data_IF_152169552526
#
_entry.id   IF_152169552526
#
_cell.length_a   1.000
_cell.length_b   1.000
_cell.length_c   1.000
_cell.angle_alpha   90.00
_cell.angle_beta   90.00
_cell.angle_gamma   90.00
#
_symmetry.space_group_name_H-M   'P 1'
#
loop_
_entity.id
_entity.type
_entity.pdbx_description
1 polymer ?
#
# COMPACT_ATOMS: atom_id res chain seq x y z
N UNK A 1 -6.63 -33.92 11.59
CA UNK A 1 -6.51 -32.83 11.82
C UNK A 1 -6.07 -31.73 11.79
N UNK A 2 -6.37 -31.09 10.75
CA UNK A 2 -5.62 -30.01 9.83
C UNK A 2 -6.82 -28.23 10.21
N UNK A 3 -6.62 -28.08 11.59
CA UNK A 3 -7.59 -26.88 11.93
C UNK A 3 -7.76 -26.15 13.31
N UNK A 4 -6.50 -25.91 13.67
CA UNK A 4 -6.71 -25.31 14.21
C UNK A 4 -5.43 -23.71 14.27
N UNK A 5 -4.42 -23.98 13.78
CA UNK A 5 -3.71 -22.86 13.30
C UNK A 5 -3.39 -22.03 12.32
N UNK A 6 -4.68 -22.37 11.47
CA UNK A 6 -5.06 -21.12 10.15
C UNK A 6 -6.17 -19.94 10.82
N UNK A 7 -7.32 -20.35 12.04
CA UNK A 7 -8.40 -19.47 12.29
C UNK A 7 -7.65 -18.44 13.26
N UNK A 8 -6.64 -18.01 13.79
CA UNK A 8 -5.93 -16.76 14.50
C UNK A 8 -5.45 -15.70 13.98
N UNK A 9 -5.10 -16.04 12.85
CA UNK A 9 -3.68 -15.24 12.79
C UNK A 9 -4.67 -14.53 11.51
N UNK A 10 -5.52 -15.11 10.50
CA UNK A 10 -6.37 -14.78 9.59
C UNK A 10 -7.47 -14.23 9.79
N UNK A 11 -8.23 -14.28 11.15
CA UNK A 11 -9.52 -14.24 11.59
C UNK A 11 -9.08 -12.50 12.13
N UNK A 12 -7.57 -12.04 12.36
CA UNK A 12 -7.82 -10.50 12.99
C UNK A 12 -6.95 -9.51 11.24
N UNK A 13 -7.09 -10.70 10.64
CA UNK A 13 -6.09 -9.56 9.27
C UNK A 13 -7.80 -9.66 8.63
N UNK A 14 -8.67 -10.20 8.52
CA UNK A 14 -9.59 -9.99 7.80
C UNK A 14 -11.01 -8.99 8.35
N UNK A 15 -10.99 -8.40 9.23
CA UNK A 15 -12.20 -7.52 9.66
C UNK A 15 -13.24 -6.83 8.96
N UNK A 16 -12.08 -6.64 7.47
CA UNK A 16 -12.76 -5.04 6.50
C UNK A 16 -12.86 -5.84 5.10
N UNK A 17 -13.04 -6.78 4.74
CA UNK A 17 -13.13 -7.17 3.16
C UNK A 17 -13.87 -8.54 3.20
N UNK A 18 -14.86 -9.07 2.80
CA UNK A 18 -15.21 -10.09 2.34
C UNK A 18 -14.83 -10.54 1.36
N UNK A 19 -14.17 -11.85 0.76
CA UNK A 19 -13.70 -12.64 -0.48
C UNK A 19 -11.82 -12.58 -0.25
N UNK A 20 -10.97 -11.34 0.40
CA UNK A 20 -9.89 -11.63 0.21
C UNK A 20 -9.61 -12.94 1.37
N UNK A 21 -9.79 -13.08 2.00
CA UNK A 21 -9.91 -14.43 2.80
C UNK A 21 -9.98 -15.57 1.49
N UNK A 22 -10.93 -15.89 1.08
CA UNK A 22 -11.49 -17.29 0.29
C UNK A 22 -10.15 -17.25 -0.92
N UNK A 23 -9.96 -16.03 -1.18
CA UNK A 23 -9.17 -15.60 -2.22
C UNK A 23 -7.88 -16.40 -1.76
N UNK A 24 -7.12 -15.57 -0.57
CA UNK A 24 -5.54 -16.41 0.20
C UNK A 24 -5.53 -17.69 0.84
N UNK A 25 -7.06 -18.56 0.71
CA UNK A 25 -6.98 -19.59 0.85
C UNK A 25 -6.80 -20.30 -0.10
N UNK A 26 -7.57 -19.89 -1.24
CA UNK A 26 -7.15 -20.69 -2.45
C UNK A 26 -5.85 -20.66 -3.00
N UNK A 27 -4.96 -19.57 -2.63
CA UNK A 27 -3.41 -19.17 -2.82
C UNK A 27 -2.50 -20.46 -2.14
N UNK A 28 -3.19 -20.52 -1.02
CA UNK A 28 -2.54 -21.34 0.36
C UNK A 28 -2.97 -23.05 0.02
N UNK A 29 -4.00 -23.08 -0.36
CA UNK A 29 -4.53 -24.65 -0.71
C UNK A 29 -3.61 -25.60 -1.89
N UNK A 30 -3.79 -24.28 -2.88
CA UNK A 30 -2.52 -24.59 -4.11
C UNK A 30 -1.30 -25.09 -4.57
N UNK A 31 -0.92 -24.16 -3.80
CA UNK A 31 1.02 -24.37 -3.23
C UNK A 31 1.27 -25.30 -2.08
N UNK A 32 -0.20 -25.88 -1.22
CA UNK A 32 0.53 -26.84 -0.31
C UNK A 32 0.22 -28.37 -1.01
N UNK A 33 -0.92 -28.43 -1.94
CA UNK A 33 -1.01 -28.90 -3.19
C UNK A 33 0.59 -29.73 -3.98
N UNK A 34 1.05 -28.69 -4.64
CA UNK A 34 2.07 -29.22 -5.14
C UNK A 34 3.58 -29.25 -4.24
N UNK A 35 3.37 -28.51 -3.12
CA UNK A 35 4.60 -28.97 -2.37
C UNK A 35 4.36 -28.83 -1.17
N UNK A 36 4.76 -29.61 -0.28
CA UNK A 36 4.03 -29.65 0.98
C UNK A 36 5.42 -28.19 1.56
N UNK A 37 4.49 -27.47 2.64
CA UNK A 37 4.94 -26.07 3.03
C UNK A 37 5.96 -26.56 4.29
N UNK A 38 6.61 -28.07 4.41
CA UNK A 38 7.00 -28.38 5.85
C UNK A 38 8.41 -27.68 5.93
N UNK A 39 8.85 -27.10 7.33
CA UNK A 39 9.89 -26.51 7.24
C UNK A 39 9.55 -25.13 7.37
N UNK A 40 8.84 -24.31 7.04
CA UNK A 40 8.94 -22.87 6.46
C UNK A 40 7.54 -22.16 7.53
N UNK A 41 7.86 -21.22 7.92
CA UNK A 41 7.03 -20.01 9.20
C UNK A 41 5.87 -20.15 8.06
N UNK A 42 4.73 -20.77 9.11
CA UNK A 42 3.36 -20.69 8.43
C UNK A 42 2.64 -19.57 8.41
N UNK A 43 3.51 -18.45 9.49
CA UNK A 43 2.73 -17.20 9.68
C UNK A 43 3.08 -16.28 8.92
N UNK A 44 4.48 -16.52 8.08
CA UNK A 44 5.27 -15.66 6.51
C UNK A 44 4.08 -16.24 5.89
N UNK A 45 3.99 -17.36 5.31
CA UNK A 45 3.29 -17.90 4.22
C UNK A 45 1.98 -17.46 4.17
N UNK A 46 1.31 -17.43 5.45
CA UNK A 46 -0.04 -17.34 5.46
C UNK A 46 -0.13 -15.26 5.14
N UNK A 47 0.73 -14.70 5.74
CA UNK A 47 0.80 -13.32 5.03
C UNK A 47 0.82 -13.14 4.20
N UNK A 48 2.00 -14.16 2.99
CA UNK A 48 2.58 -13.79 1.56
C UNK A 48 1.08 -14.28 0.92
N UNK A 49 0.36 -14.87 1.12
CA UNK A 49 -0.93 -15.47 0.64
C UNK A 49 -2.05 -14.11 0.56
N UNK A 50 -2.47 -13.51 1.88
CA UNK A 50 -3.10 -12.39 2.22
C UNK A 50 -2.12 -11.19 1.45
N UNK A 51 -1.29 -11.05 1.57
CA UNK A 51 -1.05 -9.62 0.34
C UNK A 51 -0.98 -9.99 -0.88
N UNK A 52 -0.56 -11.04 -1.65
CA UNK A 52 -0.88 -11.63 -3.03
C UNK A 52 -2.31 -11.35 -3.37
N UNK A 53 -3.40 -11.99 -2.70
CA UNK A 53 -4.47 -12.04 -2.83
C UNK A 53 -4.95 -10.51 -2.79
N UNK A 54 -5.00 -9.35 -1.64
CA UNK A 54 -4.76 -7.81 -1.43
C UNK A 54 -4.54 -7.59 -3.44
N UNK A 55 -3.46 -8.19 -3.78
CA UNK A 55 -2.90 -7.52 -5.20
C UNK A 55 -3.85 -7.93 -6.28
N UNK A 56 -4.33 -8.88 -5.98
CA UNK A 56 -4.76 -9.39 -7.17
C UNK A 56 -6.26 -8.95 -7.31
N UNK A 57 -7.03 -8.44 -5.91
CA UNK A 57 -8.30 -8.31 -6.05
C UNK A 57 -8.15 -6.60 -6.26
N UNK A 58 -7.45 -5.80 -6.72
CA UNK A 58 -7.07 -4.48 -7.02
C UNK A 58 -7.24 -3.50 -5.57
N UNK A 59 -7.00 -4.16 -4.13
CA UNK A 59 -7.20 -3.40 -2.98
C UNK A 59 -5.62 -3.85 -2.30
N UNK A 60 -4.27 -2.92 -3.14
CA UNK A 60 -2.77 -3.78 -2.74
C UNK A 60 -2.57 -3.37 -1.23
N UNK A 61 -2.10 -3.73 -0.16
CA UNK A 61 -1.64 -3.45 0.83
C UNK A 61 -0.43 -3.57 1.01
N UNK A 62 0.44 -2.64 1.69
CA UNK A 62 1.89 -2.33 1.93
C UNK A 62 2.30 -3.54 2.79
N UNK A 63 3.79 -4.30 2.71
CA UNK A 63 4.60 -5.05 3.34
C UNK A 63 4.56 -4.86 4.99
N UNK A 64 4.27 -3.85 5.40
CA UNK A 64 4.32 -2.66 6.52
C UNK A 64 2.90 -3.45 7.11
N UNK A 65 1.61 -2.67 6.27
CA UNK A 65 0.35 -2.96 6.44
C UNK A 65 0.18 -4.65 7.07
N UNK A 66 0.58 -5.73 6.24
CA UNK A 66 0.85 -6.92 6.37
C UNK A 66 1.65 -7.36 7.74
N UNK A 67 2.73 -6.88 7.79
CA UNK A 67 3.95 -7.47 8.73
C UNK A 67 2.89 -7.23 9.88
N UNK A 68 2.60 -5.65 10.03
CA UNK A 68 1.84 -5.06 11.79
C UNK A 68 1.19 -6.39 11.91
N UNK A 69 0.19 -6.82 11.03
CA UNK A 69 -0.84 -7.64 11.65
C UNK A 69 -0.34 -9.34 11.64
N UNK A 70 0.86 -9.79 10.84
CA UNK A 70 1.28 -10.97 10.89
C UNK A 70 1.84 -11.25 12.36
N UNK A 71 1.58 -12.54 13.02
CA UNK A 71 2.04 -12.84 14.37
C UNK A 71 3.81 -13.35 14.44
N UNK A 72 4.41 -12.48 14.51
CA UNK A 72 5.83 -12.50 14.14
C UNK A 72 6.83 -12.25 13.48
N UNK A 73 5.94 -12.88 12.15
CA UNK A 73 6.71 -13.12 10.86
C UNK A 73 6.98 -11.30 10.30
N UNK A 74 8.92 -11.27 10.17
CA UNK A 74 9.32 -10.05 9.53
C UNK A 74 8.64 -9.67 8.33
N UNK A 75 9.29 -8.77 8.00
CA UNK A 75 8.94 -8.33 6.01
C UNK A 75 10.01 -9.10 5.32
N UNK A 76 10.94 -9.55 5.80
CA UNK A 76 12.47 -10.21 5.26
C UNK A 76 11.58 -11.81 5.24
N UNK A 77 10.55 -12.54 5.64
CA UNK A 77 10.53 -13.89 5.71
C UNK A 77 8.63 -13.77 4.84
N UNK A 78 8.37 -12.61 5.28
CA UNK A 78 6.50 -12.11 4.24
C UNK A 78 7.53 -12.40 2.98
N UNK A 79 8.65 -11.00 2.50
CA UNK A 79 9.38 -11.08 1.36
C UNK A 79 9.14 -12.51 0.44
N UNK A 80 10.25 -13.63 1.02
CA UNK A 80 10.46 -14.62 0.81
C UNK A 80 9.56 -15.86 0.48
N UNK A 81 8.74 -15.72 1.65
CA UNK A 81 7.44 -16.59 1.41
C UNK A 81 6.22 -16.20 -0.17
N UNK A 82 6.46 -14.85 -0.38
CA UNK A 82 5.82 -14.07 -1.16
C UNK A 82 6.54 -14.43 -3.05
N UNK A 83 7.69 -14.61 -2.83
CA UNK A 83 8.51 -15.08 -4.30
C UNK A 83 8.60 -15.94 -4.36
N UNK A 84 8.54 -16.99 -2.97
CA UNK A 84 8.31 -18.24 -3.37
C UNK A 84 6.95 -19.08 -3.27
N UNK A 85 5.74 -18.53 -3.20
CA UNK A 85 4.26 -18.78 -3.70
C UNK A 85 4.45 -18.29 -5.44
N UNK A 86 4.43 -17.36 -5.81
CA UNK A 86 4.49 -16.46 -6.78
C UNK A 86 4.85 -17.44 -7.85
N UNK A 87 6.36 -18.01 -7.40
CA UNK A 87 7.22 -19.31 -8.30
C UNK A 87 6.33 -20.71 -8.20
N UNK A 88 6.07 -20.64 -7.38
CA UNK A 88 5.65 -22.11 -7.45
C UNK A 88 3.84 -22.08 -7.93
N UNK A 89 3.14 -21.02 -8.40
CA UNK A 89 2.16 -20.58 -8.97
C UNK A 89 1.65 -20.70 -10.70
N UNK A 90 3.34 -19.80 -10.51
CA UNK A 90 3.44 -19.76 -12.18
C UNK A 90 4.31 -21.24 -13.26
N UNK A 91 4.82 -21.93 -12.24
CA UNK A 91 4.92 -23.23 -12.60
C UNK A 91 3.95 -23.97 -12.85
N UNK A 92 3.00 -23.80 -11.61
CA UNK A 92 1.60 -24.88 -11.94
C UNK A 92 1.10 -23.87 -13.39
N UNK A 93 0.72 -23.12 -13.43
CA UNK A 93 -0.14 -22.31 -14.62
C UNK A 93 0.61 -22.62 -15.80
N UNK A 94 2.05 -22.52 -16.09
CA UNK A 94 2.82 -22.58 -17.20
C UNK A 94 2.72 -21.20 -17.56
N UNK A 95 2.90 -20.21 -17.18
CA UNK A 95 2.67 -18.28 -17.09
C UNK A 95 3.28 -17.67 -16.08
N UNK A 96 3.71 -16.56 -16.47
CA UNK A 96 3.15 -15.32 -15.60
C UNK A 96 2.90 -15.12 -14.78
N UNK A 97 2.21 -14.74 -13.46
CA UNK A 97 1.51 -14.68 -12.03
C UNK A 97 1.10 -13.60 -12.75
N UNK A 98 -0.17 -13.15 -12.71
CA UNK A 98 -0.41 -11.56 -12.82
C UNK A 98 -0.82 -10.71 -11.91
N UNK A 99 0.07 -9.96 -10.63
CA UNK A 99 0.31 -9.15 -9.78
C UNK A 99 -0.65 -8.41 -9.87
N UNK A 100 -1.37 -7.56 -10.53
CA UNK A 100 -1.90 -6.14 -10.71
C UNK A 100 -0.64 -4.91 -10.54
N UNK A 101 -1.20 -4.32 -11.50
CA UNK A 101 -0.34 -3.07 -11.60
C UNK A 101 -1.03 -2.32 -10.14
N UNK A 102 0.02 -1.82 -9.06
CA UNK A 102 -0.27 -1.02 -8.23
C UNK A 102 -0.14 0.60 -8.54
N UNK A 103 -1.51 1.13 -8.02
CA UNK A 103 -1.28 2.80 -9.07
C UNK A 103 -0.64 3.46 -6.95
N UNK A 104 -0.91 4.82 -7.41
CA UNK A 104 -0.55 5.92 -6.29
C UNK A 104 -2.00 6.01 -5.75
N UNK A 105 -3.15 6.10 -6.41
CA UNK A 105 -4.37 6.11 -5.76
C UNK A 105 -4.87 5.21 -5.15
N UNK A 106 -4.31 3.74 -5.21
CA UNK A 106 -4.81 2.52 -4.28
C UNK A 106 -5.08 2.37 -3.11
N UNK A 107 -3.61 3.95 -2.41
CA UNK A 107 -3.66 3.33 -1.35
C UNK A 107 -4.51 5.33 -0.27
N UNK A 108 -4.30 5.89 -0.99
CA UNK A 108 -5.09 7.02 -1.07
C UNK A 108 -6.26 7.57 0.38
N UNK A 109 -6.91 6.40 -0.09
CA UNK A 109 -8.63 6.72 0.91
C UNK A 109 -7.98 6.31 1.93
N UNK A 110 -7.34 5.05 2.07
CA UNK A 110 -7.19 4.58 3.28
C UNK A 110 -6.13 5.28 4.25
N UNK A 111 -5.02 5.98 3.23
CA UNK A 111 -4.35 6.84 4.30
C UNK A 111 -4.64 7.72 4.57
N UNK A 112 -5.40 8.94 3.91
CA UNK A 112 -6.36 9.63 4.50
C UNK A 112 -6.96 10.04 5.79
N UNK A 113 -7.78 8.44 5.26
CA UNK A 113 -8.55 7.94 6.44
C UNK A 113 -7.94 8.08 7.56
N UNK A 114 -6.53 7.30 8.03
CA UNK A 114 -5.91 7.08 9.13
C UNK A 114 -5.36 8.77 9.41
N UNK A 115 -5.34 9.48 8.27
CA UNK A 115 -5.15 11.45 9.22
C UNK A 115 -6.07 12.01 9.32
N UNK A 116 -7.22 11.23 9.43
CA UNK A 116 -8.30 11.91 9.97
C UNK A 116 -8.43 12.92 8.45
N UNK A 117 -8.35 13.16 7.48
CA UNK A 117 -8.32 14.00 6.24
C UNK A 117 -9.99 14.22 6.26
N UNK A 118 -10.57 15.75 5.54
CA UNK A 118 -11.74 15.84 5.30
C UNK A 118 -11.78 15.35 3.92
N UNK A 119 -12.85 15.42 3.40
CA UNK A 119 -13.59 14.56 2.11
C UNK A 119 -13.05 15.88 0.95
N UNK A 120 -13.00 17.36 1.34
CA UNK A 120 -12.25 18.09 0.47
C UNK A 120 -10.78 17.73 -0.11
N UNK A 121 -10.51 17.68 1.15
CA UNK A 121 -8.75 17.09 0.90
C UNK A 121 -8.34 15.56 0.51
N UNK A 122 -9.50 14.44 0.87
CA UNK A 122 -9.04 13.92 0.37
C UNK A 122 -9.34 14.23 -1.90
N UNK A 123 -10.66 14.18 -2.06
CA UNK A 123 -10.87 14.90 -3.17
C UNK A 123 -9.55 15.31 -3.88
N UNK A 124 -8.88 16.32 -3.33
CA UNK A 124 -8.07 16.84 -3.90
C UNK A 124 -6.84 16.34 -4.05
N UNK A 125 -6.70 15.46 -3.06
CA UNK A 125 -5.56 14.47 -2.69
C UNK A 125 -5.41 13.32 -4.25
N UNK A 126 -7.11 12.55 -4.27
CA UNK A 126 -7.03 11.72 -5.42
C UNK A 126 -6.98 12.54 -6.93
N UNK A 127 -7.62 13.40 -7.25
CA UNK A 127 -7.19 14.06 -8.41
C UNK A 127 -5.43 14.65 -8.85
N UNK A 128 -5.11 15.42 -7.30
CA UNK A 128 -3.51 15.61 -7.04
C UNK A 128 -2.55 13.89 -8.05
N UNK A 129 -2.82 12.70 -7.35
CA UNK A 129 -2.18 11.77 -7.77
C UNK A 129 -2.13 11.35 -9.10
N UNK A 130 -3.76 11.50 -9.64
CA UNK A 130 -3.90 11.39 -10.58
C UNK A 130 -3.31 11.79 -11.83
N UNK A 131 -3.19 13.05 -11.54
CA UNK A 131 -2.72 14.26 -12.58
C UNK A 131 -0.96 13.49 -12.20
N UNK A 132 -0.56 13.25 -11.19
CA UNK A 132 0.85 12.35 -11.43
C UNK A 132 1.47 11.58 -12.04
N UNK A 133 0.80 10.79 -12.38
CA UNK A 133 0.44 9.89 -12.87
C UNK A 133 0.96 10.37 -14.47
N UNK A 134 0.84 11.49 -15.39
CA UNK A 134 1.30 12.08 -16.32
C UNK A 134 2.67 12.47 -16.29
N UNK A 135 3.21 12.10 -14.85
CA UNK A 135 4.90 12.64 -14.78
C UNK A 135 5.77 11.66 -15.12
N UNK A 136 6.85 12.01 -15.18
CA UNK A 136 8.26 10.99 -15.05
C UNK A 136 8.44 11.11 -14.00
N UNK A 137 7.98 11.30 -12.68
CA UNK A 137 8.29 10.53 -11.38
C UNK A 137 8.80 9.36 -10.78
N UNK A 138 10.48 9.19 -11.03
CA UNK A 138 10.93 7.71 -10.67
C UNK A 138 11.09 7.46 -9.15
N UNK A 139 9.79 7.46 -9.03
CA UNK A 139 9.28 7.35 -6.99
C UNK A 139 8.32 5.89 -7.19
N UNK A 140 8.14 5.28 -6.11
CA UNK A 140 7.38 4.05 -5.66
C UNK A 140 5.65 4.83 -5.64
N UNK A 141 4.98 3.85 -6.27
CA UNK A 141 3.66 4.37 -5.85
C UNK A 141 3.10 4.68 -4.70
N UNK A 142 3.27 4.26 -3.82
CA UNK A 142 3.26 4.65 -2.13
C UNK A 142 3.99 5.66 -1.96
N UNK A 143 5.42 6.00 -2.44
CA UNK A 143 5.82 7.29 -2.02
C UNK A 143 5.46 8.66 -2.58
N UNK A 144 4.74 8.40 -3.68
CA UNK A 144 3.93 9.77 -4.49
C UNK A 144 3.23 9.93 -3.48
N UNK A 145 2.01 8.39 -3.35
CA UNK A 145 0.88 8.78 -2.38
C UNK A 145 1.35 9.90 -1.47
N UNK A 146 2.22 9.62 -0.48
CA UNK A 146 2.65 9.83 0.76
C UNK A 146 2.84 11.27 0.72
N UNK A 147 3.89 11.52 -0.05
CA UNK A 147 3.62 13.38 -1.06
C UNK A 147 2.88 13.84 -1.33
N UNK A 148 1.97 13.38 -2.60
CA UNK A 148 0.87 14.26 -2.59
C UNK A 148 0.05 14.23 -1.12
N UNK A 149 -0.27 13.74 -0.10
CA UNK A 149 -0.70 13.68 0.85
C UNK A 149 -0.08 14.68 1.47
N UNK A 150 1.08 14.90 2.07
CA UNK A 150 1.82 15.54 2.52
C UNK A 150 1.32 17.28 2.16
N UNK A 151 1.35 17.19 0.50
CA UNK A 151 1.59 18.57 0.18
C UNK A 151 0.00 19.10 0.07
N UNK A 152 -0.80 18.58 0.33
CA UNK A 152 -2.21 18.87 0.38
C UNK A 152 -2.65 19.21 1.95
N UNK A 153 -1.78 18.23 2.65
CA UNK A 153 -2.33 18.51 4.37
C UNK A 153 -1.52 20.11 4.62
N UNK A 154 -0.22 20.15 3.99
CA UNK A 154 0.57 21.63 3.90
C UNK A 154 -0.75 23.00 3.16
N UNK A 155 -1.85 22.53 2.83
CA UNK A 155 -2.45 23.63 1.80
C UNK A 155 -3.91 24.01 2.78
N UNK A 156 -4.33 22.88 3.72
CA UNK A 156 -4.96 22.72 4.82
C UNK A 156 -5.11 23.50 5.94
N UNK A 157 -5.76 23.70 6.96
CA UNK A 157 -6.01 24.28 7.96
C UNK A 157 -5.65 23.22 8.81
N UNK A 158 -6.08 22.28 8.74
CA UNK A 158 -4.82 20.76 9.64
C UNK A 158 -4.29 19.80 8.76
N UNK A 159 -3.03 20.84 9.44
CA UNK A 159 -1.75 20.48 8.54
C UNK A 159 -1.48 19.14 9.57
N UNK A 160 -0.66 18.26 8.51
CA UNK A 160 -0.50 16.73 9.48
C UNK A 160 1.43 17.31 9.89
N UNK A 161 1.57 16.63 10.56
CA UNK A 161 3.06 16.40 10.63
C UNK A 161 3.79 15.05 9.49
N UNK A 162 4.97 15.65 9.11
CA UNK A 162 5.39 14.59 8.12
C UNK A 162 5.72 13.69 9.04
N UNK A 163 5.65 13.27 10.25
CA UNK A 163 5.62 11.88 11.31
C UNK A 163 4.73 10.88 10.96
N UNK A 164 3.30 12.37 11.27
CA UNK A 164 2.31 10.96 11.43
C UNK A 164 1.76 10.64 9.85
N UNK A 165 2.47 11.42 9.06
CA UNK A 165 2.33 10.97 7.49
C UNK A 165 3.65 9.51 7.41
N UNK A 166 4.29 9.73 7.81
CA UNK A 166 5.25 8.44 7.99
C UNK A 166 4.63 7.78 8.86
N UNK A 167 4.21 7.71 9.72
CA UNK A 167 3.34 6.08 10.12
C UNK A 167 2.20 5.95 9.57
N UNK A 168 1.45 6.78 9.00
CA UNK A 168 0.01 6.16 7.94
C UNK A 168 0.52 5.65 7.38
N UNK A 169 1.55 6.02 6.48
CA UNK A 169 1.90 5.43 5.32
C UNK A 169 2.78 4.20 5.59
N UNK A 170 3.54 4.14 6.15
CA UNK A 170 5.23 3.09 6.21
C UNK A 170 5.79 3.93 5.55
N UNK A 171 6.15 5.03 4.80
CA UNK A 171 6.83 5.26 4.44
C UNK A 171 7.99 6.38 5.03
N UNK A 172 9.49 6.11 5.54
CA UNK A 172 9.91 6.73 6.06
C UNK A 172 9.84 8.09 5.50
N UNK A 173 10.32 9.50 6.52
CA UNK A 173 10.10 10.88 6.59
C UNK A 173 11.13 11.00 5.39
N UNK A 174 12.10 10.88 5.13
CA UNK A 174 13.31 11.31 4.33
C UNK A 174 12.50 10.97 2.46
N UNK A 175 12.56 9.97 2.61
CA UNK A 175 11.44 9.25 1.14
C UNK A 175 10.38 10.19 0.65
N UNK A 176 9.91 10.21 1.80
CA UNK A 176 8.24 11.59 1.91
C UNK A 176 9.45 12.69 1.02
N UNK A 177 10.36 13.17 1.91
CA UNK A 177 10.82 14.93 2.06
C UNK A 177 11.62 14.58 0.03
N UNK A 178 12.13 13.70 -0.32
CA UNK A 178 12.65 13.07 -1.74
C UNK A 178 11.63 13.36 -2.55
N UNK A 179 10.28 12.49 -2.06
CA UNK A 179 9.65 12.71 -3.51
C UNK A 179 8.60 13.97 -3.44
N UNK A 180 8.76 14.89 -2.58
CA UNK A 180 7.88 15.82 -2.13
C UNK A 180 8.88 17.06 -3.12
N UNK A 181 10.18 16.68 -2.73
CA UNK A 181 11.76 17.43 -4.20
C UNK A 181 11.19 17.42 -5.76
N UNK A 182 10.47 16.15 -6.11
CA UNK A 182 10.20 15.62 -7.21
C UNK A 182 8.88 15.70 -7.31
N UNK A 183 7.94 16.20 -6.78
CA UNK A 183 6.66 17.17 -7.22
C UNK A 183 6.88 18.50 -6.87
N UNK A 184 7.28 18.90 -6.39
CA UNK A 184 7.17 20.92 -5.88
C UNK A 184 7.28 21.35 -7.20
N UNK A 185 8.19 21.40 -8.52
CA UNK A 185 8.02 21.84 -8.96
C UNK A 185 7.12 21.99 -9.99
N UNK A 186 5.90 20.62 -9.70
CA UNK A 186 4.71 20.73 -10.60
C UNK A 186 3.58 20.93 -9.60
N UNK A 187 3.64 21.26 -8.61
CA UNK A 187 2.69 21.90 -7.61
C UNK A 187 1.15 22.13 -8.34
N UNK A 188 1.56 23.17 -8.80
CA UNK A 188 0.59 24.20 -9.93
C UNK A 188 -0.11 23.79 -10.88
N UNK A 189 0.61 22.34 -11.86
CA UNK A 189 -0.22 21.54 -12.25
C UNK A 189 -1.19 20.48 -11.79
N UNK A 190 -0.46 20.20 -10.43
CA UNK A 190 -1.15 18.86 -9.69
C UNK A 190 -1.87 19.34 -9.02
N UNK A 191 -2.07 20.21 -8.27
CA UNK A 191 -3.44 21.02 -7.54
C UNK A 191 -4.62 21.25 -7.99
N UNK A 192 -5.70 20.62 -7.66
CA UNK A 192 -6.43 21.10 -8.15
C UNK A 192 -6.53 22.88 -7.76
N UNK A 193 -7.24 23.85 -9.04
CA UNK A 193 -7.28 25.36 -8.16
C UNK A 193 -8.54 25.34 -7.71
N UNK A 194 -9.44 24.22 -7.53
CA UNK A 194 -10.64 24.81 -6.60
C UNK A 194 -10.32 24.33 -5.21
N UNK A 195 -8.93 23.63 -4.83
CA UNK A 195 -8.48 23.46 -3.23
C UNK A 195 -7.63 24.59 -2.83
N UNK A 196 -6.96 24.74 -3.95
CA UNK A 196 -5.54 25.78 -3.59
C UNK A 196 -5.15 26.96 -4.78
N UNK A 197 -5.00 27.80 -4.31
CA UNK A 197 -5.11 28.96 -5.86
C UNK A 197 -3.08 29.15 -5.69
N UNK A 198 -2.87 29.71 -7.09
CA UNK A 198 -1.32 29.67 -7.16
C UNK A 198 -0.63 30.29 -5.94
N UNK A 199 -0.96 31.17 -4.91
CA UNK A 199 -0.62 32.23 -3.99
C UNK A 199 -0.58 30.93 -2.74
N UNK A 200 -0.99 30.32 -2.59
CA UNK A 200 -0.84 29.54 -1.86
C UNK A 200 0.04 28.32 -1.35
N UNK A 201 0.36 27.99 -3.02
CA UNK A 201 1.11 27.06 -2.84
C UNK A 201 3.02 27.82 -3.15
N UNK A 202 2.71 29.20 -2.72
CA UNK A 202 4.16 29.88 -2.44
C UNK A 202 4.24 29.53 -0.99
N UNK A 203 3.36 29.26 -0.47
CA UNK A 203 3.10 29.24 0.84
C UNK A 203 3.70 27.84 1.57
N UNK A 204 4.10 27.20 0.42
CA UNK A 204 4.46 25.63 1.12
C UNK A 204 5.87 25.77 1.26
N UNK A 205 6.22 25.15 2.27
CA UNK A 205 7.84 25.17 2.20
C UNK A 205 8.85 24.21 1.23
N UNK A 206 9.64 24.97 0.88
CA UNK A 206 10.24 24.89 -0.37
C UNK A 206 11.21 23.30 0.02
N UNK A 207 11.64 22.14 -0.53
CA UNK A 207 11.95 21.11 0.41
C UNK A 207 13.44 21.06 0.11
#
# INVERSE_FOLDING_TARGET
MPGKCTSNIIGKLCFFIAGLLDRANEIYKKVEDQKPLRGRNQDAILAACLYIACRQEDKPRTVKEICSVANGATKKEIGRAKEYIVKQLEVEMGQSMEMGTIHAGDFLRRFCSHLGMNNQAVKAAQEAVQKSEELDIRRSPISVAAAVIYIITQLSDDKKLLKDISLATGVAEGTIRNSYKDLYPNAARLIPSWYAEEEDLRNLCNP
#
